data_IF_187071858051
#
_entry.id   IF_187071858051
#
_cell.length_a   1.000
_cell.length_b   1.000
_cell.length_c   1.000
_cell.angle_alpha   90.00
_cell.angle_beta   90.00
_cell.angle_gamma   90.00
#
_symmetry.space_group_name_H-M   'P 1'
#
loop_
_entity.id
_entity.type
_entity.pdbx_description
1 polymer ?
#
# COMPACT_ATOMS: atom_id res chain seq x y z
N UNK A 1 24.82 -1.84 37.84
CA UNK A 1 24.86 -1.87 35.89
C UNK A 1 23.88 -2.47 35.33
N UNK A 2 22.61 -1.71 35.16
CA UNK A 2 21.24 -1.59 34.74
C UNK A 2 21.81 -1.81 32.92
N UNK A 3 21.31 -3.19 32.65
CA UNK A 3 21.40 -3.96 31.50
C UNK A 3 20.43 -3.56 30.65
N UNK A 4 20.32 -1.87 29.85
CA UNK A 4 19.59 -1.41 29.08
C UNK A 4 18.84 -2.62 27.62
N UNK A 5 18.22 -3.48 27.97
CA UNK A 5 17.41 -4.35 26.93
C UNK A 5 17.35 -3.26 25.94
N UNK A 6 18.23 -3.81 24.91
CA UNK A 6 17.75 -2.69 23.47
C UNK A 6 16.77 -2.78 22.83
N UNK A 7 15.95 -1.39 23.15
CA UNK A 7 14.61 -1.41 22.45
C UNK A 7 14.40 -1.66 21.43
N UNK A 8 13.46 -2.73 20.74
CA UNK A 8 13.84 -3.14 19.02
C UNK A 8 13.21 -2.44 18.83
N UNK A 9 14.08 -1.21 17.66
CA UNK A 9 12.82 0.24 17.05
C UNK A 9 11.98 -0.77 16.12
N UNK A 10 10.94 -0.17 16.35
CA UNK A 10 9.42 -0.17 15.71
C UNK A 10 10.07 -0.18 13.48
N UNK A 11 9.26 -0.97 12.78
CA UNK A 11 9.81 -0.98 11.76
C UNK A 11 8.69 -0.16 10.99
N UNK A 12 9.29 1.42 10.90
CA UNK A 12 8.37 2.26 9.86
C UNK A 12 8.95 2.20 8.64
N UNK A 13 10.51 2.08 8.60
CA UNK A 13 11.16 1.87 7.05
C UNK A 13 11.53 0.80 6.76
N UNK A 14 11.73 -0.47 5.62
CA UNK A 14 12.28 -1.41 5.42
C UNK A 14 12.75 -1.18 4.20
N UNK A 15 13.79 -2.32 3.79
CA UNK A 15 14.50 -2.89 2.48
C UNK A 15 13.06 -3.83 2.07
N UNK A 16 12.74 -3.83 0.65
CA UNK A 16 12.29 -5.09 0.54
C UNK A 16 12.29 -5.06 -1.16
N UNK A 17 13.18 -5.68 -2.19
CA UNK A 17 13.51 -6.23 -3.28
C UNK A 17 14.80 -4.45 -3.86
N UNK A 18 14.47 -4.50 -3.25
CA UNK A 18 15.71 -2.55 -3.54
C UNK A 18 14.92 -1.95 -3.05
N UNK A 19 13.91 -1.43 -2.81
CA UNK A 19 12.53 -0.27 -2.57
C UNK A 19 12.56 0.19 -1.12
N UNK A 20 12.70 1.36 -0.89
CA UNK A 20 12.13 1.19 0.69
C UNK A 20 11.16 1.12 0.93
N UNK A 21 10.37 0.62 1.59
CA UNK A 21 9.19 0.97 1.99
C UNK A 21 8.51 2.04 3.27
N UNK A 22 7.71 2.17 3.29
CA UNK A 22 7.04 2.89 4.98
C UNK A 22 5.97 2.18 5.30
N UNK A 23 5.88 1.70 6.20
CA UNK A 23 4.91 1.07 7.24
C UNK A 23 4.26 2.07 8.04
N UNK A 24 3.16 2.94 8.01
CA UNK A 24 3.15 3.52 8.72
C UNK A 24 0.97 3.31 9.62
N UNK A 25 1.26 2.57 9.30
CA UNK A 25 -0.40 1.81 10.37
C UNK A 25 -0.33 1.02 10.63
N UNK A 26 -0.95 -0.06 11.26
CA UNK A 26 -1.82 -1.23 11.61
C UNK A 26 -3.23 -1.79 10.78
N UNK A 27 -4.02 -0.03 10.87
CA UNK A 27 -4.98 -0.05 10.47
C UNK A 27 -5.32 -0.27 8.65
N UNK A 28 -6.55 -1.15 8.83
CA UNK A 28 -6.99 -1.23 7.22
C UNK A 28 -8.79 -1.79 7.20
N UNK A 29 -9.21 -0.78 5.98
CA UNK A 29 -10.67 -1.43 6.14
C UNK A 29 -11.04 -2.77 6.09
N UNK A 30 -9.99 -3.51 5.16
CA UNK A 30 -9.90 -4.68 4.52
C UNK A 30 -9.77 -5.79 5.27
N UNK A 31 -10.29 -6.77 5.46
CA UNK A 31 -9.73 -7.94 6.40
C UNK A 31 -9.27 -9.60 4.87
N UNK A 32 -8.53 -9.02 3.91
CA UNK A 32 -8.38 -9.89 2.54
C UNK A 32 -7.87 -11.51 3.20
N UNK A 33 -8.71 -12.66 2.36
CA UNK A 33 -8.85 -14.17 2.72
C UNK A 33 -7.07 -14.38 2.48
N UNK A 34 -6.49 -13.50 1.38
CA UNK A 34 -5.00 -13.41 0.96
C UNK A 34 -4.20 -12.74 1.76
N UNK A 35 -4.60 -12.21 2.70
CA UNK A 35 -3.26 -11.13 3.79
C UNK A 35 -2.28 -11.63 3.77
N UNK A 36 -1.48 -10.94 3.95
CA UNK A 36 0.17 -11.20 4.65
C UNK A 36 0.44 -11.41 5.89
N UNK A 37 -0.50 -10.56 6.32
CA UNK A 37 -0.70 -10.68 8.38
C UNK A 37 -1.34 -11.88 8.47
N UNK A 38 -1.77 -12.69 7.24
CA UNK A 38 -2.27 -14.26 7.75
C UNK A 38 -0.90 -14.65 7.30
N UNK A 39 0.28 -14.49 7.01
CA UNK A 39 1.30 -15.57 6.70
C UNK A 39 2.49 -15.35 7.85
N UNK A 40 2.23 -14.63 8.66
CA UNK A 40 3.38 -13.92 9.59
C UNK A 40 3.36 -12.84 10.26
N UNK A 41 4.44 -12.44 11.06
CA UNK A 41 4.89 -11.11 11.69
C UNK A 41 5.63 -10.25 10.60
N UNK A 42 6.49 -10.98 9.60
CA UNK A 42 8.04 -10.44 8.78
C UNK A 42 7.50 -10.73 7.20
N UNK A 43 8.28 -9.84 6.62
CA UNK A 43 7.73 -10.29 4.96
C UNK A 43 9.39 -9.65 4.50
N UNK A 44 9.98 -10.91 3.26
CA UNK A 44 11.30 -10.33 3.24
C UNK A 44 12.52 -10.64 4.14
N UNK A 45 12.34 -11.09 4.81
CA UNK A 45 13.44 -11.71 5.87
C UNK A 45 13.21 -10.51 6.79
N UNK A 46 12.31 -9.68 6.93
CA UNK A 46 12.24 -8.15 7.78
C UNK A 46 12.30 -9.37 9.32
N UNK A 47 12.53 -7.79 10.20
CA UNK A 47 11.88 -8.22 11.49
C UNK A 47 10.45 -8.01 11.22
N UNK A 48 9.42 -7.80 12.57
CA UNK A 48 8.06 -8.55 12.84
C UNK A 48 8.19 -6.63 11.97
N UNK A 49 6.96 -7.07 10.98
CA UNK A 49 5.88 -5.73 10.45
C UNK A 49 5.10 -4.75 11.37
N UNK A 50 4.29 -5.72 12.10
CA UNK A 50 3.43 -4.66 13.18
C UNK A 50 4.30 -4.07 14.04
N UNK A 51 3.44 -2.84 14.00
CA UNK A 51 3.47 -1.45 14.84
C UNK A 51 3.33 -1.83 16.51
N UNK A 52 3.85 -0.79 17.20
CA UNK A 52 3.63 -1.16 18.29
C UNK A 52 3.07 0.19 18.67
N UNK A 53 2.68 1.38 18.25
CA UNK A 53 1.82 2.06 17.81
C UNK A 53 1.79 3.11 16.60
N UNK A 54 0.47 3.39 16.47
CA UNK A 54 0.74 4.42 15.30
C UNK A 54 2.10 5.25 14.89
N UNK A 55 2.57 5.52 14.50
CA UNK A 55 4.04 6.34 14.46
C UNK A 55 3.70 7.85 13.97
N UNK A 56 3.83 8.84 15.12
CA UNK A 56 3.38 9.97 14.75
C UNK A 56 4.32 10.91 13.38
N UNK A 57 3.89 11.40 13.01
CA UNK A 57 4.47 12.19 11.66
C UNK A 57 6.07 12.55 11.85
N UNK A 58 6.38 13.11 13.41
CA UNK A 58 7.52 13.80 13.83
C UNK A 58 8.44 12.16 14.06
N UNK A 59 8.37 10.98 14.22
CA UNK A 59 8.54 9.69 13.82
C UNK A 59 8.67 9.10 12.76
N UNK A 60 7.79 9.51 11.99
CA UNK A 60 7.97 8.70 10.32
C UNK A 60 9.74 9.61 9.86
N UNK A 61 9.49 10.96 10.04
CA UNK A 61 10.37 12.16 9.39
C UNK A 61 11.60 11.53 10.23
N UNK A 62 11.62 11.37 11.47
CA UNK A 62 12.78 11.42 12.15
C UNK A 62 13.56 9.92 11.58
N UNK A 63 12.78 8.66 11.59
CA UNK A 63 13.13 7.53 11.14
C UNK A 63 13.68 7.76 9.47
N UNK A 64 12.97 8.21 8.64
CA UNK A 64 13.37 8.57 7.26
C UNK A 64 15.22 9.48 7.34
N UNK A 65 15.01 10.32 7.76
CA UNK A 65 16.75 10.77 7.84
C UNK A 65 17.16 10.07 8.47
N UNK A 66 17.34 8.58 8.66
CA UNK A 66 18.30 8.04 9.44
C UNK A 66 18.47 6.73 8.56
N UNK A 67 18.06 7.09 7.38
CA UNK A 67 18.11 6.16 5.78
C UNK A 67 18.67 6.21 5.34
N UNK A 68 19.81 5.47 5.03
CA UNK A 68 20.42 5.74 3.53
C UNK A 68 19.90 5.80 1.98
N UNK A 69 19.65 6.97 1.33
CA UNK A 69 18.74 7.53 0.74
C UNK A 69 19.36 6.81 -0.32
N UNK A 70 20.63 6.80 -0.97
CA UNK A 70 21.30 6.65 -1.99
C UNK A 70 21.43 5.23 -2.47
N UNK A 71 21.04 4.24 -1.87
CA UNK A 71 20.70 3.03 -2.01
C UNK A 71 19.24 2.71 -3.05
N UNK A 72 18.23 3.59 -2.62
CA UNK A 72 16.62 3.46 -3.43
C UNK A 72 16.47 4.54 -4.41
N UNK A 73 15.58 4.24 -5.22
CA UNK A 73 15.24 5.02 -6.08
C UNK A 73 13.49 5.72 -6.06
N UNK A 74 12.97 4.97 -4.77
CA UNK A 74 11.84 5.14 -4.32
C UNK A 74 11.07 4.68 -3.48
N UNK A 75 10.17 5.57 -2.53
CA UNK A 75 9.68 5.22 -0.90
C UNK A 75 8.47 4.41 -1.87
N UNK A 76 7.81 3.47 -0.88
CA UNK A 76 6.78 2.51 -1.48
C UNK A 76 5.90 3.16 0.22
N UNK A 77 4.67 3.87 0.22
CA UNK A 77 4.00 3.44 1.05
C UNK A 77 3.26 2.09 1.14
N UNK A 78 3.34 1.08 2.04
CA UNK A 78 2.61 0.04 2.26
C UNK A 78 3.55 -0.94 3.24
N UNK A 79 2.63 -1.43 4.02
CA UNK A 79 2.84 -2.47 5.34
C UNK A 79 1.68 -2.93 5.78
N UNK A 80 1.47 -3.47 6.97
CA UNK A 80 0.55 -4.48 7.20
C UNK A 80 -0.70 -4.09 7.45
N UNK A 81 -1.14 -2.41 7.18
CA UNK A 81 -1.71 -1.73 7.06
C UNK A 81 -2.40 -1.18 5.74
N UNK A 82 -3.67 -0.68 5.66
CA UNK A 82 -3.58 0.46 3.91
C UNK A 82 -3.07 1.58 4.63
N UNK A 83 -2.20 2.12 3.90
CA UNK A 83 -1.40 3.54 3.92
C UNK A 83 -2.38 4.56 4.00
N UNK A 84 -3.35 4.82 3.23
CA UNK A 84 -4.48 5.91 3.12
C UNK A 84 -5.47 5.97 4.15
N UNK A 85 -5.39 4.88 5.48
CA UNK A 85 -5.88 5.10 6.41
C UNK A 85 -5.85 6.46 7.56
N UNK A 86 -4.45 6.46 7.02
CA UNK A 86 -3.40 7.49 7.28
C UNK A 86 -2.98 9.15 6.39
N UNK A 87 -4.56 9.01 5.37
CA UNK A 87 -4.08 10.00 4.01
C UNK A 87 -3.84 11.58 3.96
N UNK A 88 -4.20 11.82 5.65
CA UNK A 88 -3.86 13.50 5.45
C UNK A 88 -1.95 13.44 6.23
N UNK A 89 -1.60 12.41 7.12
CA UNK A 89 -0.43 12.24 7.48
C UNK A 89 0.59 12.16 6.39
N UNK A 90 -0.11 10.84 5.15
CA UNK A 90 0.76 10.12 4.45
C UNK A 90 0.92 11.66 3.33
N UNK A 91 -0.06 12.70 2.92
CA UNK A 91 0.54 13.61 2.11
C UNK A 91 1.43 14.67 2.89
N UNK A 92 1.80 15.32 4.24
CA UNK A 92 2.46 15.56 5.08
C UNK A 92 3.82 14.56 4.75
N UNK A 93 4.01 13.65 4.94
CA UNK A 93 5.07 12.67 4.71
C UNK A 93 6.27 12.90 3.74
N UNK A 94 4.62 12.82 2.47
CA UNK A 94 5.28 13.05 1.45
C UNK A 94 5.66 14.03 0.78
N UNK A 95 5.47 15.38 1.23
CA UNK A 95 5.96 16.50 1.23
C UNK A 95 7.04 16.74 1.64
N UNK A 96 7.56 16.25 3.07
CA UNK A 96 8.81 15.87 3.49
C UNK A 96 9.90 15.45 2.83
N UNK A 97 9.51 13.94 2.40
CA UNK A 97 10.33 13.28 1.45
C UNK A 97 10.81 14.25 -0.10
N UNK A 98 9.51 14.87 -0.63
CA UNK A 98 9.72 15.59 -1.52
C UNK A 98 10.90 16.65 -1.45
N UNK A 99 11.03 17.37 -0.51
CA UNK A 99 11.54 18.22 0.36
C UNK A 99 12.97 17.57 0.09
N UNK A 100 12.93 16.87 0.31
CA UNK A 100 14.38 16.33 0.86
C UNK A 100 15.35 15.07 0.68
N UNK A 101 15.15 14.73 -0.80
CA UNK A 101 15.50 13.86 -1.52
C UNK A 101 14.48 13.58 -2.42
N UNK A 102 15.42 13.00 -3.92
CA UNK A 102 14.86 13.17 -5.16
C UNK A 102 14.02 12.25 -5.16
N UNK A 103 13.98 11.18 -4.51
CA UNK A 103 12.72 9.74 -4.39
C UNK A 103 11.71 9.73 -4.90
N UNK A 104 11.10 8.56 -5.81
CA UNK A 104 10.26 8.83 -6.07
C UNK A 104 9.00 8.11 -4.95
N UNK A 105 7.69 8.30 -5.30
CA UNK A 105 6.64 7.86 -3.98
C UNK A 105 5.61 7.44 -5.11
N UNK A 106 5.30 6.08 -4.02
CA UNK A 106 4.73 5.17 -4.58
C UNK A 106 3.80 4.32 -3.56
N UNK A 107 2.37 4.60 -3.67
CA UNK A 107 1.26 3.64 -2.61
C UNK A 107 1.09 2.84 -3.49
N UNK A 108 0.86 1.42 -2.63
CA UNK A 108 0.49 0.57 -2.48
C UNK A 108 -1.42 0.39 -1.93
N UNK A 109 -2.09 0.70 -2.42
CA UNK A 109 -3.17 0.81 -1.92
C UNK A 109 -4.93 0.05 -2.18
N UNK A 110 -5.65 -0.02 -1.31
CA UNK A 110 -6.84 -0.75 -1.79
C UNK A 110 -7.98 0.38 -2.31
N UNK A 111 -7.76 1.70 -2.12
CA UNK A 111 -7.97 2.28 -2.80
C UNK A 111 -9.77 3.17 -2.63
N UNK A 112 -9.66 2.74 -0.90
CA UNK A 112 -10.64 3.03 -0.41
C UNK A 112 -11.05 4.47 -0.01
N UNK A 113 -9.88 5.27 0.18
CA UNK A 113 -9.81 6.48 0.57
C UNK A 113 -11.16 7.53 0.56
N UNK A 114 -12.02 7.28 -0.23
CA UNK A 114 -12.94 8.62 0.06
C UNK A 114 -14.37 7.81 0.65
N UNK A 115 -13.93 6.42 0.77
CA UNK A 115 -15.03 5.92 1.90
C UNK A 115 -14.39 5.80 3.38
N UNK A 116 -13.40 5.92 3.68
CA UNK A 116 -12.29 6.42 4.77
C UNK A 116 -12.59 7.46 5.08
N UNK A 117 -12.36 8.74 4.64
CA UNK A 117 -11.95 10.13 4.49
C UNK A 117 -13.06 10.96 3.06
N UNK A 118 -14.20 11.22 3.77
CA UNK A 118 -15.12 11.56 2.38
C UNK A 118 -14.57 12.90 2.56
N UNK A 119 -13.94 13.84 3.09
CA UNK A 119 -13.48 15.11 3.09
C UNK A 119 -11.93 15.37 1.95
N UNK A 120 -11.26 14.01 1.99
CA UNK A 120 -10.09 14.16 1.64
C UNK A 120 -10.23 14.28 -0.21
N UNK A 121 -9.23 15.67 -0.33
CA UNK A 121 -9.25 16.10 -1.31
C UNK A 121 -8.09 15.18 -2.42
N UNK A 122 -8.40 14.22 -3.56
CA UNK A 122 -7.37 13.38 -4.26
C UNK A 122 -6.10 14.00 -4.64
N UNK A 123 -6.63 15.63 -4.96
CA UNK A 123 -5.72 16.37 -6.23
C UNK A 123 -4.44 16.85 -4.85
N UNK A 124 -4.44 16.74 -3.76
CA UNK A 124 -3.80 16.78 -2.79
C UNK A 124 -2.40 15.82 -3.46
N UNK A 125 -2.52 14.55 -3.56
CA UNK A 125 -1.49 13.82 -4.52
C UNK A 125 -1.09 14.04 -4.84
N UNK A 126 -1.33 15.22 -6.05
CA UNK A 126 -0.56 15.49 -7.40
C UNK A 126 0.56 16.43 -7.69
N UNK A 127 1.78 15.85 -7.90
CA UNK A 127 2.76 16.29 -8.11
C UNK A 127 3.80 16.05 -7.14
N UNK A 128 2.98 14.92 -6.06
CA UNK A 128 3.82 14.78 -4.68
C UNK A 128 3.84 12.90 -5.18
N UNK A 129 2.55 12.33 -5.38
CA UNK A 129 2.77 10.91 -6.16
C UNK A 129 2.84 10.78 -7.04
N UNK A 130 3.94 9.85 -7.41
CA UNK A 130 4.58 9.40 -8.96
C UNK A 130 3.71 8.19 -9.27
N UNK A 131 3.21 7.17 -8.83
CA UNK A 131 2.72 5.64 -8.81
C UNK A 131 1.69 5.52 -7.58
N UNK A 132 0.66 4.84 -8.42
CA UNK A 132 0.06 4.04 -7.44
C UNK A 132 -0.37 3.00 -8.14
N UNK A 133 -0.48 1.70 -7.19
CA UNK A 133 -1.01 0.05 -7.67
C UNK A 133 -2.26 -0.04 -6.42
N UNK A 134 -2.89 -0.04 -6.71
CA UNK A 134 -4.27 -0.18 -6.56
C UNK A 134 -4.91 -1.86 -6.67
N UNK A 135 -5.12 -1.93 -5.75
CA UNK A 135 -5.92 -3.52 -5.52
C UNK A 135 -6.99 -3.84 -5.95
N UNK A 136 -7.24 -4.17 -7.47
CA UNK A 136 -8.74 -4.79 -8.21
C UNK A 136 -9.39 -6.11 -7.56
N UNK A 137 -8.33 -6.93 -7.25
CA UNK A 137 -8.50 -8.23 -6.45
C UNK A 137 -9.56 -9.17 -7.47
N UNK A 138 -10.37 -8.22 -7.67
CA UNK A 138 -11.56 -9.43 -8.34
C UNK A 138 -12.00 -8.60 -9.72
N UNK A 139 -13.12 -9.33 -10.42
CA UNK A 139 -13.86 -8.49 -11.96
C UNK A 139 -15.11 -7.77 -11.57
N UNK A 140 -15.95 -8.06 -10.19
CA UNK A 140 -16.94 -7.66 -9.87
C UNK A 140 -16.88 -7.70 -8.32
N UNK A 141 -18.55 -6.83 -8.04
CA UNK A 141 -18.78 -6.68 -6.38
C UNK A 141 -18.53 -7.73 -5.72
N UNK A 142 -19.34 -8.62 -5.90
CA UNK A 142 -19.47 -9.71 -4.87
C UNK A 142 -18.24 -10.52 -4.68
N UNK A 143 -17.37 -10.23 -5.83
CA UNK A 143 -16.65 -11.62 -5.93
C UNK A 143 -15.27 -10.17 -5.09
N UNK A 144 -15.31 -9.54 -5.39
CA UNK A 144 -14.50 -8.39 -4.54
C UNK A 144 -14.55 -8.38 -3.25
N UNK A 145 -16.29 -8.13 -2.73
CA UNK A 145 -16.21 -8.43 -1.10
C UNK A 145 -16.20 -9.62 -0.50
N UNK A 146 -15.95 -10.53 -1.29
CA UNK A 146 -15.92 -11.91 -0.57
C UNK A 146 -14.52 -12.02 -0.26
N UNK A 147 -13.68 -11.78 -1.04
CA UNK A 147 -12.13 -12.35 -1.56
C UNK A 147 -11.38 -10.96 -0.24
N UNK A 148 -12.02 -9.79 -0.17
CA UNK A 148 -11.78 -8.51 0.87
C UNK A 148 -12.02 -8.48 2.18
N UNK A 149 -13.54 -8.72 2.12
CA UNK A 149 -14.00 -8.59 3.39
C UNK A 149 -13.82 -6.96 3.85
N UNK A 150 -14.07 -6.20 2.89
CA UNK A 150 -14.59 -4.62 3.05
C UNK A 150 -15.29 -4.34 3.97
N UNK A 151 -14.94 -3.67 4.69
CA UNK A 151 -15.42 -3.05 5.87
C UNK A 151 -16.73 -2.02 5.37
N UNK A 152 -16.80 -1.61 4.31
CA UNK A 152 -17.93 -0.50 3.72
C UNK A 152 -18.91 -1.85 2.66
N UNK A 153 -18.62 -2.91 2.27
CA UNK A 153 -19.77 -4.05 1.93
C UNK A 153 -19.29 -3.43 0.11
N UNK A 154 -20.18 -4.26 -0.33
CA UNK A 154 -20.21 -3.76 -1.78
C UNK A 154 -19.75 -2.73 -2.66
N UNK A 155 -20.33 -1.49 -2.35
CA UNK A 155 -19.58 -0.31 -2.85
C UNK A 155 -18.11 0.04 -2.69
N UNK A 156 -17.47 -0.80 -1.97
CA UNK A 156 -16.16 -0.74 -1.76
C UNK A 156 -15.70 -1.17 -3.23
N UNK A 157 -15.88 -1.88 -4.25
CA UNK A 157 -15.47 -2.14 -5.64
C UNK A 157 -15.85 -0.80 -6.33
N UNK A 158 -16.53 -0.25 -6.45
CA UNK A 158 -17.13 0.79 -6.95
C UNK A 158 -16.39 2.19 -7.07
N UNK A 159 -16.24 2.24 -5.38
CA UNK A 159 -15.44 3.23 -4.79
C UNK A 159 -13.63 3.11 -5.02
N UNK A 160 -13.19 2.07 -5.39
CA UNK A 160 -11.98 1.73 -5.51
C UNK A 160 -11.77 2.21 -6.98
N UNK A 161 -12.69 1.39 -7.90
CA UNK A 161 -12.60 1.93 -9.45
C UNK A 161 -12.78 3.59 -9.63
N UNK A 162 -13.67 3.87 -8.81
CA UNK A 162 -13.70 5.53 -9.17
C UNK A 162 -12.66 6.45 -8.60
N UNK A 163 -12.03 5.75 -7.61
CA UNK A 163 -10.36 5.97 -7.13
C UNK A 163 -9.31 6.41 -8.09
N UNK A 164 -9.30 5.04 -9.11
CA UNK A 164 -8.58 4.71 -10.21
C UNK A 164 -8.67 5.65 -11.26
N UNK A 165 -10.15 5.66 -11.35
CA UNK A 165 -10.71 6.30 -12.95
C UNK A 165 -9.78 8.14 -12.67
N UNK A 166 -10.42 8.54 -11.47
CA UNK A 166 -10.16 10.01 -11.00
C UNK A 166 -8.51 10.50 -10.90
N UNK A 167 -7.58 9.08 -10.20
CA UNK A 167 -6.26 9.54 -10.22
C UNK A 167 -5.49 9.49 -11.35
N UNK A 168 -5.88 8.59 -12.23
CA UNK A 168 -5.32 8.11 -13.95
C UNK A 168 -4.67 9.51 -14.57
N UNK A 169 -5.90 10.33 -14.12
CA UNK A 169 -5.85 11.79 -15.14
C UNK A 169 -4.85 12.81 -14.23
N UNK A 170 -4.25 12.32 -13.66
CA UNK A 170 -3.20 13.31 -12.48
C UNK A 170 -1.89 12.63 -11.99
N UNK A 171 -1.76 11.61 -12.06
CA UNK A 171 -0.91 10.62 -11.25
C UNK A 171 -0.13 10.09 -12.56
N UNK A 172 1.13 10.41 -12.69
CA UNK A 172 1.81 10.10 -14.06
C UNK A 172 1.78 8.12 -14.13
N UNK A 173 1.69 7.59 -13.14
CA UNK A 173 1.47 6.21 -13.46
C UNK A 173 0.49 5.55 -12.47
N UNK A 174 -0.40 4.52 -12.65
CA UNK A 174 -1.88 4.13 -12.41
C UNK A 174 -1.86 2.77 -12.55
N UNK A 175 -1.33 1.54 -12.10
CA UNK A 175 -1.73 0.13 -12.27
C UNK A 175 -2.58 -0.55 -11.43
N UNK A 176 -3.50 -1.01 -11.68
CA UNK A 176 -4.33 -2.56 -10.88
C UNK A 176 -3.61 -3.59 -11.25
N UNK A 177 -3.36 -3.85 -9.49
CA UNK A 177 -2.90 -5.20 -9.20
C UNK A 177 -4.19 -6.10 -8.62
N UNK A 178 -3.75 -7.74 -8.99
CA UNK A 178 -4.94 -8.93 -8.41
C UNK A 178 -3.39 -9.69 -7.82
N UNK A 179 -3.29 -10.12 -6.43
CA UNK A 179 -2.81 -11.30 -6.53
C UNK A 179 -3.10 -12.59 -7.28
N UNK A 180 -2.39 -13.63 -7.28
CA UNK A 180 -2.60 -14.86 -8.07
C UNK A 180 -2.67 -16.05 -7.12
N UNK A 181 -4.12 -15.94 -6.62
CA UNK A 181 -4.47 -16.35 -5.74
C UNK A 181 -6.03 -17.02 -6.64
N UNK A 182 -6.54 -16.25 -7.26
CA UNK A 182 -7.81 -16.42 -8.36
C UNK A 182 -7.63 -17.66 -9.32
N UNK A 183 -8.17 -17.84 -10.17
CA UNK A 183 -8.22 -18.72 -11.25
C UNK A 183 -8.12 -18.09 -12.60
N UNK A 184 -7.58 -18.70 -13.60
CA UNK A 184 -7.56 -18.18 -14.63
C UNK A 184 -9.00 -17.69 -15.32
N UNK A 185 -10.08 -17.80 -15.20
CA UNK A 185 -11.15 -17.09 -15.53
C UNK A 185 -11.59 -15.52 -15.08
N UNK A 186 -10.98 -15.56 -14.02
CA UNK A 186 -11.25 -14.42 -13.15
C UNK A 186 -10.01 -13.37 -13.06
N UNK A 187 -8.79 -13.80 -13.47
CA UNK A 187 -7.65 -13.38 -14.17
C UNK A 187 -8.04 -12.82 -15.43
N UNK A 188 -8.69 -13.54 -16.35
CA UNK A 188 -9.25 -13.03 -17.89
C UNK A 188 -10.28 -12.08 -17.43
N UNK A 189 -11.43 -11.60 -17.05
CA UNK A 189 -12.15 -11.12 -16.29
C UNK A 189 -11.36 -9.54 -15.50
N UNK A 190 -10.69 -9.46 -14.62
CA UNK A 190 -10.21 -8.36 -14.46
C UNK A 190 -8.72 -8.10 -15.16
N UNK A 191 -8.55 -8.43 -16.32
CA UNK A 191 -7.77 -7.96 -17.75
C UNK A 191 -8.96 -7.05 -18.55
N UNK A 192 -10.10 -7.88 -18.48
CA UNK A 192 -10.89 -7.14 -19.77
C UNK A 192 -11.47 -5.91 -19.01
N UNK A 193 -11.85 -5.94 -17.32
CA UNK A 193 -11.79 -4.85 -16.25
C UNK A 193 -11.26 -3.82 -16.54
N UNK A 194 -10.48 -4.14 -16.81
CA UNK A 194 -8.83 -3.05 -16.12
C UNK A 194 -8.69 -2.43 -17.91
N UNK A 195 -8.66 -3.14 -18.89
CA UNK A 195 -8.92 -2.76 -20.16
C UNK A 195 -9.70 -1.46 -20.68
N UNK A 196 -11.21 -1.73 -20.36
CA UNK A 196 -12.23 -1.13 -20.43
C UNK A 196 -12.20 0.08 -19.75
N UNK A 197 -11.60 0.31 -18.55
CA UNK A 197 -11.07 1.41 -18.25
C UNK A 197 -9.71 2.18 -18.06
N UNK A 198 -8.90 1.57 -19.52
CA UNK A 198 -7.72 2.24 -20.13
C UNK A 198 -6.61 1.88 -18.60
N UNK A 199 -6.31 1.10 -17.94
CA UNK A 199 -5.47 0.91 -16.91
C UNK A 199 -4.82 -0.42 -16.49
N UNK A 200 -3.76 -0.53 -16.94
CA UNK A 200 -2.80 -1.64 -16.83
C UNK A 200 -3.38 -2.26 -15.81
N UNK A 201 -2.98 -4.16 -15.94
CA UNK A 201 -3.19 -4.87 -14.66
C UNK A 201 -1.71 -5.60 -14.57
N UNK A 202 -1.26 -5.49 -13.16
CA UNK A 202 -0.39 -6.11 -12.98
C UNK A 202 -0.68 -7.73 -12.15
N UNK A 203 -0.48 -8.76 -11.99
CA UNK A 203 -0.36 -10.00 -11.86
C UNK A 203 0.51 -10.05 -10.49
N UNK A 204 0.34 -10.02 -9.24
CA UNK A 204 1.46 -10.51 -7.66
C UNK A 204 1.31 -11.68 -8.06
N UNK A 205 2.81 -12.46 -7.85
CA UNK A 205 2.78 -13.65 -6.84
C UNK A 205 2.07 -13.87 -5.47
N UNK A 206 1.67 -14.85 -5.38
CA UNK A 206 0.80 -15.30 -3.97
C UNK A 206 2.21 -15.37 -2.83
N UNK A 207 2.37 -14.26 -2.08
CA UNK A 207 3.23 -14.86 -0.76
C UNK A 207 2.98 -16.10 0.13
N UNK A 208 3.40 -16.65 0.29
CA UNK A 208 2.94 -17.97 1.38
C UNK A 208 4.55 -18.21 2.55
N UNK A 209 4.56 -18.63 3.25
CA UNK A 209 5.66 -18.70 4.06
C UNK A 209 6.56 -19.50 4.25
N UNK A 210 6.50 -19.96 2.82
CA UNK A 210 7.53 -20.85 2.27
C UNK A 210 8.40 -20.44 1.24
N UNK A 211 7.98 -19.24 0.45
CA UNK A 211 8.49 -18.71 -0.41
C UNK A 211 9.46 -17.61 -0.40
N UNK A 212 10.15 -17.89 -0.48
CA UNK A 212 11.53 -16.78 -0.81
C UNK A 212 11.11 -15.91 -1.82
N UNK A 213 11.55 -14.33 -1.51
CA UNK A 213 11.13 -13.71 -2.66
C UNK A 213 11.70 -13.44 -3.91
N UNK A 214 11.84 -14.21 -5.01
CA UNK A 214 12.44 -14.40 -6.24
C UNK A 214 12.07 -13.59 -6.92
#
# INVERSE_FOLDING_TARGET
>A
ISLTKGRKLMKIFYDLNGALYANITNECPCACRFCLRNNGDSVGGNDSLWLEHEPTIAEIKAAFDEVDKSKYNEVVFCGYGEPMERAFDLIEVAKYIKQTSDLKIRINTNGLVSLMHPTFDLYLMKGLIDSLSISLNASDPDKYYYITNAKFGLPSYNSMLNFAIITSSFIPSVVFTIVGVVDEEEVRACKERAEDLGIPLKIRSYISNNTDYN
#
